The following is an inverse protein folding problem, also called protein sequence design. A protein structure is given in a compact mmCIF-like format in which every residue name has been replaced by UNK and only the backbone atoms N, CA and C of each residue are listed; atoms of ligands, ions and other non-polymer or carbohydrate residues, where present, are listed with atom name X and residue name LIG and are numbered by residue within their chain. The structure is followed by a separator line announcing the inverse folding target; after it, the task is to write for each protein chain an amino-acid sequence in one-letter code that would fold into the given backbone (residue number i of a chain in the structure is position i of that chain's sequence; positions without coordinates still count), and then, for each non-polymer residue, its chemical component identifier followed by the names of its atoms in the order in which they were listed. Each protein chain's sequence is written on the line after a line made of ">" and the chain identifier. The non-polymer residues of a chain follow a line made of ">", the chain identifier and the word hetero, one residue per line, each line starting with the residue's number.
data_IF_101244940843
#
_entry.id   IF_101244940843
#
_cell.length_a   1.000
_cell.length_b   1.000
_cell.length_c   1.000
_cell.angle_alpha   90.00
_cell.angle_beta   90.00
_cell.angle_gamma   90.00
#
_symmetry.space_group_name_H-M   'P 1'
#
loop_
_entity.id
_entity.type
_entity.pdbx_description
1 polymer ?
#
# COMPACT_ATOMS: atom_id res chain seq x y z
N UNK A 1 -104.11 -52.41 -72.89
CA UNK A 1 -102.90 -51.47 -72.77
C UNK A 1 -102.13 -50.56 -72.18
N UNK A 2 -102.83 -50.22 -71.39
CA UNK A 2 -102.65 -48.99 -70.26
C UNK A 2 -102.10 -49.64 -68.62
N UNK A 3 -101.29 -50.80 -68.72
CA UNK A 3 -101.13 -51.69 -67.03
C UNK A 3 -99.63 -51.20 -67.50
N UNK A 4 -98.95 -51.85 -68.60
CA UNK A 4 -97.60 -51.83 -68.99
C UNK A 4 -97.14 -50.52 -68.82
N UNK A 5 -97.76 -49.45 -69.27
CA UNK A 5 -97.01 -48.41 -69.54
C UNK A 5 -96.85 -47.62 -68.24
N UNK A 6 -97.37 -48.11 -66.98
CA UNK A 6 -97.54 -47.67 -65.34
C UNK A 6 -96.47 -48.99 -64.87
N UNK A 7 -95.89 -50.00 -65.58
CA UNK A 7 -95.01 -50.72 -64.95
C UNK A 7 -93.79 -50.17 -65.26
N UNK A 8 -93.16 -49.41 -66.70
CA UNK A 8 -92.06 -49.01 -67.10
C UNK A 8 -91.73 -47.81 -66.56
N UNK A 9 -92.99 -46.96 -66.18
CA UNK A 9 -93.03 -45.59 -65.51
C UNK A 9 -92.56 -45.69 -64.32
N UNK A 10 -92.96 -46.74 -63.34
CA UNK A 10 -92.82 -47.00 -62.08
C UNK A 10 -91.19 -47.46 -61.75
N UNK A 11 -90.58 -48.36 -62.96
CA UNK A 11 -89.28 -49.13 -62.90
C UNK A 11 -88.14 -48.22 -63.56
N UNK A 12 -88.82 -46.81 -63.86
CA UNK A 12 -87.62 -46.01 -64.62
C UNK A 12 -87.84 -44.93 -63.77
N UNK A 13 -88.79 -44.50 -63.34
CA UNK A 13 -88.88 -43.82 -61.58
C UNK A 13 -87.97 -44.44 -60.54
N UNK A 14 -88.35 -45.48 -60.51
CA UNK A 14 -87.15 -46.58 -59.05
C UNK A 14 -85.79 -46.65 -59.55
N UNK A 15 -85.46 -46.53 -60.96
CA UNK A 15 -84.12 -47.11 -61.21
C UNK A 15 -83.29 -45.71 -61.44
N UNK A 16 -84.46 -44.21 -61.62
CA UNK A 16 -83.61 -42.87 -61.66
C UNK A 16 -83.49 -42.64 -60.17
N UNK A 17 -84.44 -43.17 -59.62
CA UNK A 17 -84.31 -42.70 -57.87
C UNK A 17 -82.85 -43.42 -57.27
N UNK A 18 -83.39 -44.22 -57.34
CA UNK A 18 -81.98 -45.33 -57.08
C UNK A 18 -80.66 -44.92 -57.16
N UNK A 19 -80.68 -44.68 -58.55
CA UNK A 19 -79.20 -43.88 -59.13
C UNK A 19 -78.77 -42.19 -58.48
N UNK A 20 -79.65 -41.62 -58.35
CA UNK A 20 -79.93 -40.25 -57.32
C UNK A 20 -79.20 -40.48 -55.76
N UNK A 21 -79.80 -41.36 -55.29
CA UNK A 21 -79.24 -41.70 -54.13
C UNK A 21 -77.73 -42.76 -54.08
N UNK A 22 -77.76 -43.33 -54.98
CA UNK A 22 -76.39 -43.93 -55.47
C UNK A 22 -75.22 -42.71 -55.87
N UNK A 23 -75.67 -41.84 -56.39
CA UNK A 23 -74.87 -40.62 -56.29
C UNK A 23 -75.04 -39.37 -55.70
N UNK A 24 -75.99 -39.52 -54.67
CA UNK A 24 -75.48 -38.54 -53.43
C UNK A 24 -75.11 -38.81 -52.93
N UNK A 25 -74.64 -40.74 -52.27
CA UNK A 25 -73.95 -41.42 -51.40
C UNK A 25 -72.51 -40.96 -51.80
N UNK A 26 -72.18 -41.41 -52.92
CA UNK A 26 -71.05 -41.14 -53.74
C UNK A 26 -70.70 -39.38 -53.58
N UNK A 27 -71.14 -39.07 -53.65
CA UNK A 27 -70.98 -37.31 -53.41
C UNK A 27 -70.61 -37.14 -51.42
N UNK A 28 -71.42 -37.87 -50.78
CA UNK A 28 -71.15 -37.93 -49.34
C UNK A 28 -69.36 -38.32 -49.34
N UNK A 29 -69.58 -39.73 -49.77
CA UNK A 29 -68.24 -40.36 -49.68
C UNK A 29 -67.06 -39.47 -50.08
N UNK A 30 -67.27 -39.27 -51.24
CA UNK A 30 -66.43 -38.12 -52.07
C UNK A 30 -65.86 -36.93 -50.95
N UNK A 31 -67.01 -36.62 -50.16
CA UNK A 31 -66.69 -34.87 -49.55
C UNK A 31 -65.96 -35.38 -48.47
N UNK A 32 -66.39 -36.59 -47.59
CA UNK A 32 -66.13 -37.16 -46.28
C UNK A 32 -64.36 -37.16 -46.49
N UNK A 33 -64.34 -37.97 -47.90
CA UNK A 33 -63.00 -38.42 -47.90
C UNK A 33 -61.97 -37.30 -48.25
N UNK A 34 -62.14 -35.95 -48.89
CA UNK A 34 -61.85 -35.21 -48.85
C UNK A 34 -61.56 -34.21 -47.61
N UNK A 35 -62.81 -34.21 -46.97
CA UNK A 35 -62.41 -33.24 -45.10
C UNK A 35 -61.45 -34.38 -44.44
N UNK A 36 -61.63 -35.67 -44.51
CA UNK A 36 -60.39 -36.23 -43.81
C UNK A 36 -59.07 -36.45 -44.50
N UNK A 37 -58.68 -35.71 -45.67
CA UNK A 37 -57.46 -35.97 -46.12
C UNK A 37 -57.03 -34.65 -45.80
N UNK A 38 -57.98 -33.51 -45.64
CA UNK A 38 -57.88 -31.75 -45.36
C UNK A 38 -57.55 -31.90 -44.00
N UNK A 39 -58.46 -32.77 -43.12
CA UNK A 39 -58.04 -32.41 -41.96
C UNK A 39 -56.48 -33.00 -41.22
N UNK A 40 -56.62 -34.05 -42.27
CA UNK A 40 -55.29 -34.72 -42.02
C UNK A 40 -53.97 -34.28 -42.64
N UNK A 41 -54.19 -33.16 -43.58
CA UNK A 41 -52.89 -32.09 -44.26
C UNK A 41 -53.08 -31.19 -43.15
N UNK A 42 -53.95 -30.40 -42.39
CA UNK A 42 -53.76 -29.80 -41.31
C UNK A 42 -52.50 -30.27 -40.79
N UNK A 43 -53.36 -31.36 -39.95
CA UNK A 43 -52.70 -31.95 -38.69
C UNK A 43 -51.26 -31.92 -39.24
N UNK A 44 -50.88 -32.40 -40.43
CA UNK A 44 -49.67 -33.05 -40.66
C UNK A 44 -48.61 -31.05 -40.82
N UNK A 45 -49.40 -30.39 -41.10
CA UNK A 45 -48.85 -28.92 -41.27
C UNK A 45 -48.96 -28.38 -39.72
N UNK A 46 -49.45 -28.37 -39.06
CA UNK A 46 -49.27 -28.23 -37.52
C UNK A 46 -48.39 -28.92 -37.09
N UNK A 47 -48.17 -30.14 -36.79
CA UNK A 47 -47.23 -31.08 -36.52
C UNK A 47 -45.55 -30.72 -37.21
N UNK A 48 -45.59 -30.60 -38.46
CA UNK A 48 -44.34 -29.82 -38.78
C UNK A 48 -44.10 -28.41 -38.37
N UNK A 49 -44.64 -27.45 -38.04
CA UNK A 49 -44.78 -26.77 -37.33
C UNK A 49 -44.50 -26.78 -35.91
N UNK A 50 -44.87 -27.33 -35.78
CA UNK A 50 -44.71 -27.69 -33.70
C UNK A 50 -43.45 -28.36 -33.89
N UNK A 51 -43.04 -29.59 -34.94
CA UNK A 51 -41.59 -29.93 -34.34
C UNK A 51 -40.58 -28.81 -34.78
N UNK A 52 -40.72 -27.95 -35.84
CA UNK A 52 -39.60 -27.12 -36.25
C UNK A 52 -39.53 -25.76 -34.98
N UNK A 53 -40.86 -25.78 -34.35
CA UNK A 53 -40.70 -24.81 -33.21
C UNK A 53 -40.20 -25.46 -32.29
N UNK A 54 -40.22 -26.56 -31.81
CA UNK A 54 -39.51 -27.25 -30.74
C UNK A 54 -37.88 -27.13 -31.17
N UNK A 55 -37.66 -27.64 -32.26
CA UNK A 55 -36.22 -27.42 -32.85
C UNK A 55 -35.71 -26.10 -32.25
N UNK A 56 -36.40 -25.00 -33.04
CA UNK A 56 -35.69 -23.77 -32.72
C UNK A 56 -36.05 -23.46 -31.11
N UNK A 57 -36.18 -23.68 -30.15
CA UNK A 57 -36.52 -23.77 -28.59
C UNK A 57 -35.07 -24.72 -28.15
N UNK A 58 -35.16 -26.00 -28.83
CA UNK A 58 -33.96 -26.32 -28.84
C UNK A 58 -32.63 -26.07 -29.15
N UNK A 59 -32.19 -24.89 -29.77
CA UNK A 59 -30.90 -24.36 -30.42
C UNK A 59 -31.00 -23.65 -29.44
N UNK A 60 -32.19 -22.50 -29.53
CA UNK A 60 -32.20 -21.25 -28.20
C UNK A 60 -31.97 -21.64 -27.11
N UNK A 61 -32.22 -22.62 -26.42
CA UNK A 61 -31.88 -23.35 -25.22
C UNK A 61 -30.27 -23.69 -25.09
N UNK A 62 -29.85 -24.13 -26.06
CA UNK A 62 -28.03 -24.68 -26.74
C UNK A 62 -27.78 -23.27 -26.40
N UNK A 63 -27.93 -21.92 -26.70
CA UNK A 63 -27.20 -21.04 -27.40
C UNK A 63 -26.93 -20.21 -25.83
N UNK A 64 -28.57 -20.19 -25.03
CA UNK A 64 -28.47 -19.34 -23.96
C UNK A 64 -27.58 -19.99 -22.98
N UNK A 65 -27.74 -21.31 -22.66
CA UNK A 65 -26.94 -22.25 -21.73
C UNK A 65 -25.57 -21.89 -22.23
N UNK A 66 -24.72 -21.79 -23.45
CA UNK A 66 -23.10 -21.83 -23.64
C UNK A 66 -22.82 -20.23 -23.52
N UNK A 67 -23.85 -19.19 -23.85
CA UNK A 67 -23.29 -17.67 -23.22
C UNK A 67 -23.85 -18.14 -21.82
N UNK A 68 -24.39 -18.08 -21.07
CA UNK A 68 -24.39 -18.37 -19.38
C UNK A 68 -23.28 -19.11 -19.09
N UNK A 69 -22.64 -20.30 -19.70
CA UNK A 69 -21.62 -20.81 -18.95
C UNK A 69 -20.21 -19.81 -19.52
N UNK A 70 -20.56 -19.33 -20.51
CA UNK A 70 -19.17 -18.36 -20.72
C UNK A 70 -18.82 -17.27 -20.51
N UNK A 71 -20.40 -16.60 -19.98
CA UNK A 71 -20.27 -15.41 -18.93
C UNK A 71 -19.43 -15.77 -17.74
N UNK A 72 -20.17 -17.23 -16.81
CA UNK A 72 -20.10 -17.57 -15.66
C UNK A 72 -18.19 -17.74 -15.50
N UNK A 73 -17.73 -18.39 -16.81
CA UNK A 73 -16.45 -18.53 -16.86
C UNK A 73 -15.61 -17.50 -16.71
N UNK A 74 -15.60 -16.40 -17.50
CA UNK A 74 -15.21 -14.98 -17.18
C UNK A 74 -15.38 -14.14 -16.04
N UNK A 75 -16.39 -14.26 -15.63
CA UNK A 75 -16.91 -13.66 -14.06
C UNK A 75 -16.01 -14.74 -13.15
N UNK A 76 -15.63 -16.07 -13.08
CA UNK A 76 -14.85 -16.41 -12.31
C UNK A 76 -13.26 -16.46 -12.21
N UNK A 77 -13.01 -16.07 -14.27
CA UNK A 77 -11.51 -15.65 -14.40
C UNK A 77 -11.12 -14.58 -13.54
N UNK A 78 -11.87 -13.83 -13.73
CA UNK A 78 -11.76 -12.49 -13.58
C UNK A 78 -11.48 -12.30 -11.48
N UNK A 79 -12.82 -13.03 -10.95
CA UNK A 79 -12.59 -13.11 -9.55
C UNK A 79 -11.23 -13.96 -9.18
N UNK A 80 -10.69 -14.38 -9.40
CA UNK A 80 -9.62 -15.33 -8.88
C UNK A 80 -8.20 -14.42 -9.25
N UNK A 81 -8.60 -14.28 -10.89
CA UNK A 81 -7.68 -13.12 -11.17
C UNK A 81 -7.31 -12.03 -9.90
N UNK A 82 -8.27 -11.38 -9.88
CA UNK A 82 -8.60 -10.24 -8.41
C UNK A 82 -7.56 -10.99 -7.34
N UNK A 83 -7.83 -12.07 -6.56
CA UNK A 83 -7.58 -12.64 -5.41
C UNK A 83 -6.47 -12.56 -5.77
N UNK A 84 -5.64 -13.71 -6.64
CA UNK A 84 -4.59 -14.18 -6.58
C UNK A 84 -3.59 -12.47 -6.92
N UNK A 85 -3.71 -11.73 -7.60
CA UNK A 85 -2.65 -10.24 -7.78
C UNK A 85 -2.86 -9.86 -6.48
N UNK A 86 -4.12 -9.63 -5.50
CA UNK A 86 -4.82 -9.13 -4.49
C UNK A 86 -3.53 -9.53 -3.57
N UNK A 87 -3.51 -11.12 -3.72
CA UNK A 87 -2.42 -11.41 -2.51
C UNK A 87 -0.89 -11.08 -3.01
N UNK A 88 -0.29 -10.78 -4.14
CA UNK A 88 0.84 -10.42 -4.93
C UNK A 88 0.88 -9.12 -3.51
N UNK A 89 -0.11 -7.87 -4.03
CA UNK A 89 -0.21 -6.93 -3.48
C UNK A 89 0.19 -6.63 -2.06
N UNK A 90 -0.53 -7.75 -1.38
CA UNK A 90 -0.63 -7.57 0.32
C UNK A 90 0.61 -8.12 0.70
N UNK A 91 1.53 -9.11 0.14
CA UNK A 91 2.74 -9.72 0.30
C UNK A 91 3.63 -8.69 0.19
N UNK A 92 3.77 -7.94 -1.29
CA UNK A 92 4.63 -6.74 -1.29
C UNK A 92 3.91 -5.70 -0.71
N UNK A 93 2.99 -5.10 -0.43
CA UNK A 93 2.41 -3.97 0.72
C UNK A 93 3.06 -3.98 1.92
N UNK A 94 3.20 -5.33 2.37
CA UNK A 94 3.18 -5.70 4.11
C UNK A 94 4.89 -5.31 4.18
N UNK A 95 5.67 -6.38 2.98
CA UNK A 95 7.12 -6.25 3.08
C UNK A 95 7.56 -4.31 3.06
N UNK A 96 6.93 -3.68 2.01
CA UNK A 96 7.53 -2.53 2.07
C UNK A 96 7.25 -1.41 3.20
N UNK A 97 5.85 -2.24 3.52
CA UNK A 97 5.42 -0.96 4.70
C UNK A 97 6.94 -1.45 6.07
N UNK A 98 6.93 -2.45 6.18
CA UNK A 98 7.85 -3.22 7.58
C UNK A 98 9.38 -2.43 6.67
N UNK A 99 9.91 -2.57 6.08
CA UNK A 99 11.00 -1.70 5.30
C UNK A 99 10.94 -0.16 5.65
N UNK A 100 9.64 0.59 5.83
CA UNK A 100 9.73 1.87 6.39
C UNK A 100 9.53 2.02 7.54
N UNK A 101 8.93 1.10 8.35
CA UNK A 101 8.83 1.14 9.95
C UNK A 101 10.42 0.56 10.26
N UNK A 102 11.19 0.10 9.41
CA UNK A 102 12.47 -0.13 10.22
C UNK A 102 13.24 0.91 9.90
N UNK A 103 13.35 1.86 8.87
CA UNK A 103 14.37 2.99 8.24
C UNK A 103 13.65 4.07 9.48
N UNK A 104 12.57 4.12 9.54
CA UNK A 104 12.03 5.52 10.34
C UNK A 104 12.80 4.94 11.55
N UNK A 105 13.00 3.51 12.13
CA UNK A 105 13.79 3.20 13.61
C UNK A 105 15.25 3.06 13.61
N UNK A 106 15.59 2.93 12.07
CA UNK A 106 17.54 2.70 11.72
C UNK A 106 17.94 4.39 12.88
N UNK A 107 19.11 3.69 13.37
CA UNK A 107 19.73 5.12 14.13
C UNK A 107 21.10 4.99 13.30
N UNK A 108 21.86 4.04 12.72
CA UNK A 108 22.30 4.73 11.94
C UNK A 108 23.26 6.15 11.14
N UNK A 109 22.37 6.17 10.00
CA UNK A 109 22.64 7.66 9.83
C UNK A 109 22.23 8.99 10.58
N UNK A 110 21.48 8.61 11.69
CA UNK A 110 21.13 10.04 12.70
C UNK A 110 22.00 9.38 13.43
N UNK A 111 23.08 8.63 14.19
CA UNK A 111 24.18 8.50 15.08
C UNK A 111 25.04 8.98 14.44
N UNK A 112 25.32 8.92 13.12
CA UNK A 112 26.16 9.99 12.23
C UNK A 112 26.16 11.57 12.57
N UNK A 113 25.40 11.94 12.58
CA UNK A 113 24.61 13.35 12.70
C UNK A 113 24.39 13.99 13.89
N UNK A 114 24.27 12.69 15.23
CA UNK A 114 24.10 13.27 16.47
C UNK A 114 25.77 13.19 17.23
N UNK A 115 26.78 12.73 16.51
CA UNK A 115 28.39 12.58 16.91
C UNK A 115 28.23 14.00 16.43
N UNK A 116 28.00 14.94 15.88
CA UNK A 116 28.71 16.19 15.12
C UNK A 116 27.98 16.99 16.38
N UNK A 117 26.63 16.83 16.67
CA UNK A 117 26.29 17.49 17.92
C UNK A 117 27.13 17.47 19.34
N UNK A 118 27.62 16.97 19.81
CA UNK A 118 28.60 16.72 20.91
C UNK A 118 29.46 17.89 20.68
N UNK A 119 29.35 18.77 21.65
CA UNK A 119 30.47 19.72 21.84
C UNK A 119 31.46 19.56 22.52
N UNK A 120 32.14 18.48 22.24
CA UNK A 120 33.11 18.11 22.66
C UNK A 120 34.04 17.21 21.26
N UNK A 121 33.27 17.43 20.53
CA UNK A 121 33.52 16.48 18.96
C UNK A 121 34.34 17.37 18.15
N UNK A 122 35.77 16.81 17.49
CA UNK A 122 36.31 17.81 16.74
C UNK A 122 36.71 17.45 15.54
N UNK A 123 35.82 16.22 14.50
CA UNK A 123 36.13 16.62 13.39
C UNK A 123 35.60 17.45 12.46
N UNK A 124 35.01 18.30 13.26
CA UNK A 124 35.09 19.13 11.96
C UNK A 124 35.82 20.05 12.12
N UNK A 125 37.02 20.16 12.66
CA UNK A 125 38.20 21.00 12.91
C UNK A 125 37.47 22.36 14.28
N UNK A 126 36.68 22.16 14.98
CA UNK A 126 36.12 23.14 16.01
C UNK A 126 35.66 21.96 17.09
N UNK A 127 35.51 22.46 17.92
CA UNK A 127 34.58 21.82 19.25
C UNK A 127 34.08 23.10 20.05
N UNK A 128 32.82 22.81 20.61
CA UNK A 128 32.45 24.17 21.23
C UNK A 128 33.37 24.38 22.78
N UNK A 129 33.87 22.95 23.18
CA UNK A 129 34.93 23.19 24.50
C UNK A 129 36.24 23.55 24.13
N UNK A 130 36.85 23.05 22.85
CA UNK A 130 38.10 23.75 22.62
C UNK A 130 37.88 25.89 21.85
N UNK A 131 36.76 25.71 21.39
CA UNK A 131 36.61 27.68 21.01
C UNK A 131 36.21 28.37 22.63
N UNK A 132 35.45 27.73 23.04
CA UNK A 132 35.34 28.43 24.90
C UNK A 132 36.48 28.53 25.39
N UNK A 133 37.51 27.96 25.84
CA UNK A 133 38.68 27.94 26.58
C UNK A 133 39.62 28.89 25.39
N UNK A 134 39.54 28.81 24.04
CA UNK A 134 40.68 29.75 23.40
C UNK A 134 39.91 31.09 23.16
N UNK A 135 38.59 31.28 23.64
CA UNK A 135 38.10 32.24 23.52
C UNK A 135 37.96 32.93 24.60
N UNK A 136 38.06 32.28 26.47
CA UNK A 136 38.83 32.71 27.21
C UNK A 136 39.66 33.00 27.48
N UNK A 137 40.65 32.63 26.37
CA UNK A 137 42.08 32.71 26.51
C UNK A 137 42.59 34.27 25.65
N UNK A 138 42.16 34.30 24.91
CA UNK A 138 42.24 35.60 23.76
C UNK A 138 41.38 36.37 23.96
N UNK A 139 40.33 36.51 24.71
CA UNK A 139 39.55 37.76 24.99
C UNK A 139 39.29 38.17 26.46
N UNK A 140 39.67 37.17 27.26
CA UNK A 140 39.50 37.58 28.69
C UNK A 140 40.98 37.57 29.69
N UNK A 141 41.91 36.70 28.87
CA UNK A 141 43.09 36.34 29.58
C UNK A 141 44.48 37.16 28.31
N UNK A 142 44.30 37.81 27.68
CA UNK A 142 45.10 38.32 26.80
C UNK A 142 46.66 38.87 26.79
N UNK A 143 46.44 39.24 28.27
CA UNK A 143 47.60 39.88 29.00
C UNK A 143 48.03 39.07 29.91
N UNK A 144 48.97 38.68 29.68
CA UNK A 144 50.01 37.96 30.28
C UNK A 144 50.11 37.95 31.95
N UNK A 145 49.82 39.41 32.54
CA UNK A 145 49.82 38.92 33.89
C UNK A 145 49.05 37.86 34.44
N UNK A 146 48.02 38.24 34.08
CA UNK A 146 46.13 36.93 34.42
C UNK A 146 46.53 35.75 34.24
N UNK A 147 47.70 35.05 34.01
CA UNK A 147 47.78 33.75 33.65
C UNK A 147 47.60 32.80 34.36
N UNK A 148 47.73 32.87 35.62
CA UNK A 148 47.98 31.72 36.70
C UNK A 148 46.28 31.63 37.56
N UNK A 149 45.70 32.81 37.43
CA UNK A 149 43.64 32.87 37.67
C UNK A 149 43.43 31.77 36.46
N UNK A 150 43.72 32.33 35.34
CA UNK A 150 43.15 31.65 34.60
C UNK A 150 43.26 29.99 34.22
N UNK A 151 44.04 29.40 34.33
CA UNK A 151 44.42 27.90 34.57
C UNK A 151 43.54 27.35 35.32
N UNK A 152 42.72 27.99 36.47
CA UNK A 152 42.35 27.22 37.47
C UNK A 152 40.82 27.44 36.62
N UNK A 153 40.34 28.48 36.33
CA UNK A 153 39.31 28.51 35.65
C UNK A 153 39.52 27.49 34.35
N UNK A 154 40.08 27.48 33.46
CA UNK A 154 40.59 26.85 32.44
C UNK A 154 40.43 25.20 32.86
N UNK A 155 40.86 24.94 33.72
CA UNK A 155 40.51 23.57 34.41
C UNK A 155 39.47 23.14 34.84
N UNK A 156 38.16 24.10 35.69
CA UNK A 156 37.01 24.29 36.16
C UNK A 156 36.35 24.16 34.56
N UNK A 157 36.31 25.18 33.04
CA UNK A 157 35.55 24.83 32.51
C UNK A 157 35.84 23.48 31.61
N UNK A 158 36.78 22.70 31.60
CA UNK A 158 37.60 21.60 30.63
C UNK A 158 36.53 20.46 31.55
N UNK A 159 36.79 20.48 33.17
CA UNK A 159 35.72 19.42 33.79
C UNK A 159 34.01 19.90 33.73
N UNK A 160 33.66 20.80 33.27
CA UNK A 160 32.44 21.07 33.08
C UNK A 160 32.00 20.37 31.70
N UNK A 161 32.94 20.11 30.69
CA UNK A 161 32.74 19.69 29.75
C UNK A 161 33.32 18.35 29.44
N UNK A 162 34.19 17.95 30.39
CA UNK A 162 33.94 16.48 30.18
C UNK A 162 33.42 15.43 31.56
N UNK A 163 32.70 16.07 32.20
CA UNK A 163 31.38 15.64 33.12
C UNK A 163 30.22 14.70 32.17
N UNK A 164 30.33 13.64 33.32
CA UNK A 164 29.66 12.68 32.83
C UNK A 164 27.95 13.33 32.11
N UNK A 165 27.52 14.06 32.46
CA UNK A 165 26.48 15.18 32.00
C UNK A 165 26.75 15.51 30.25
N UNK A 166 27.94 15.71 30.17
CA UNK A 166 28.16 16.15 28.89
C UNK A 166 28.35 14.54 27.81
N UNK A 167 28.35 13.94 28.55
CA UNK A 167 28.74 12.46 27.71
C UNK A 167 27.35 11.53 27.74
N UNK A 168 26.66 11.46 28.44
CA UNK A 168 24.97 11.36 28.15
C UNK A 168 24.60 12.03 26.77
N UNK A 169 25.18 10.94 25.60
CA UNK A 169 24.62 11.82 24.34
C UNK A 169 23.34 11.27 24.03
N UNK A 170 22.53 10.85 24.66
CA UNK A 170 20.86 10.29 24.36
C UNK A 170 20.20 11.51 24.26
N UNK A 171 19.82 12.52 25.16
CA UNK A 171 19.00 13.39 24.85
C UNK A 171 19.60 15.15 25.25
N UNK A 172 18.52 15.51 24.03
CA UNK A 172 18.86 17.37 23.97
C UNK A 172 19.17 17.89 24.73
N UNK A 173 20.55 17.96 25.48
CA UNK A 173 21.34 19.00 26.31
C UNK A 173 21.61 19.80 25.95
N UNK A 174 20.76 20.94 26.78
CA UNK A 174 20.39 22.81 25.93
C UNK A 174 21.93 23.13 25.60
N UNK A 175 22.52 23.00 24.56
CA UNK A 175 23.63 23.94 24.52
C UNK A 175 24.15 25.47 25.57
N UNK A 176 22.60 25.82 25.55
CA UNK A 176 22.45 27.00 26.54
C UNK A 176 23.31 26.65 28.07
N UNK A 177 22.59 25.54 28.35
CA UNK A 177 23.10 25.14 29.71
C UNK A 177 24.83 25.43 29.84
N UNK A 178 25.37 24.86 28.55
CA UNK A 178 26.62 24.79 29.28
C UNK A 178 27.41 26.59 28.91
N UNK A 179 26.59 27.18 28.20
CA UNK A 179 26.55 28.57 27.95
C UNK A 179 26.73 29.16 29.12
N UNK A 180 25.19 29.34 29.42
CA UNK A 180 24.86 29.72 31.22
C UNK A 180 25.75 29.59 32.24
N UNK A 181 26.36 28.08 32.22
CA UNK A 181 27.54 27.61 33.02
C UNK A 181 28.43 28.81 32.87
N UNK A 182 29.35 28.56 31.83
CA UNK A 182 30.59 29.48 31.79
C UNK A 182 30.40 30.74 31.89
N UNK A 183 29.58 31.03 31.23
CA UNK A 183 29.43 32.63 30.96
C UNK A 183 29.65 32.95 33.04
N UNK A 184 28.76 32.27 33.59
CA UNK A 184 29.00 32.93 35.12
C UNK A 184 29.57 32.39 35.38
N UNK A 185 30.81 31.67 35.52
CA UNK A 185 31.79 31.40 35.77
C UNK A 185 32.55 32.47 35.37
N UNK A 186 32.42 33.05 33.85
CA UNK A 186 33.42 34.01 33.67
C UNK A 186 33.18 35.68 34.49
N UNK A 187 31.51 35.61 34.21
CA UNK A 187 31.49 36.69 35.18
C UNK A 187 31.84 36.91 36.59
N UNK A 188 31.75 36.04 37.01
CA UNK A 188 32.38 35.71 38.57
C UNK A 188 33.86 36.05 38.50
N UNK A 189 34.69 35.88 37.74
CA UNK A 189 36.21 35.98 37.68
C UNK A 189 36.09 37.62 37.27
N UNK A 190 35.83 38.36 35.69
CA UNK A 190 35.32 39.09 36.01
C UNK A 190 34.86 40.40 36.86
N UNK A 191 34.41 40.13 37.86
CA UNK A 191 34.35 40.81 39.01
C UNK A 191 35.17 41.29 40.17
N UNK A 192 35.99 39.80 39.96
CA UNK A 192 36.71 39.55 41.08
C UNK A 192 38.15 40.16 40.49
N UNK A 193 38.17 40.72 39.63
CA UNK A 193 39.56 41.50 38.45
C UNK A 193 38.95 42.52 37.94
N UNK A 194 39.38 44.22 38.38
CA UNK A 194 39.60 44.99 37.84
C UNK A 194 39.71 45.64 36.67
N UNK A 195 40.85 44.45 36.12
CA UNK A 195 41.57 44.48 34.84
C UNK A 195 40.61 43.77 33.63
N UNK A 196 39.65 43.29 33.68
CA UNK A 196 38.50 42.33 32.95
C UNK A 196 37.41 44.02 32.52
N UNK A 197 37.43 44.26 31.16
CA UNK A 197 36.58 45.18 30.98
C UNK A 197 35.45 44.64 30.34
N UNK A 198 34.03 45.40 30.83
CA UNK A 198 32.97 44.79 29.81
C UNK A 198 32.81 44.51 28.35
N UNK A 199 33.85 45.53 27.98
CA UNK A 199 33.93 45.02 26.22
C UNK A 199 34.87 43.69 25.94
N UNK A 200 35.21 43.37 26.98
CA UNK A 200 36.79 42.25 26.29
C UNK A 200 35.28 40.93 26.76
N UNK A 201 34.02 41.23 27.66
CA UNK A 201 32.99 40.15 28.02
C UNK A 201 32.17 40.21 26.75
N UNK A 202 32.14 41.70 26.57
CA UNK A 202 30.91 41.35 24.61
C UNK A 202 31.76 40.66 23.77
N UNK A 203 32.87 40.70 24.37
CA UNK A 203 33.48 40.33 22.84
C UNK A 203 33.90 38.67 22.63
N UNK A 204 33.95 38.01 23.95
CA UNK A 204 33.58 36.54 24.35
C UNK A 204 32.50 35.89 23.71
N UNK A 205 31.48 37.05 24.37
CA UNK A 205 30.21 36.15 24.37
C UNK A 205 29.66 36.55 22.73
N UNK A 206 30.10 37.41 21.91
CA UNK A 206 29.72 37.72 20.37
C UNK A 206 30.23 36.54 19.61
N UNK A 207 31.73 36.35 20.49
CA UNK A 207 31.89 35.40 19.24
C UNK A 207 31.79 33.52 19.43
N UNK A 208 31.42 33.65 20.91
CA UNK A 208 30.87 32.05 21.51
C UNK A 208 29.80 31.92 20.93
N UNK A 209 28.51 32.96 20.79
CA UNK A 209 27.51 33.04 20.02
C UNK A 209 27.01 32.52 19.11
N UNK A 210 28.64 32.23 17.92
CA UNK A 210 28.67 32.02 16.65
C UNK A 210 28.80 30.99 16.45
N UNK A 211 29.32 29.34 17.75
CA UNK A 211 29.67 28.58 18.35
C UNK A 211 28.03 27.84 18.62
N UNK A 212 27.60 28.59 19.51
CA UNK A 212 26.19 28.19 19.94
C UNK A 212 25.50 27.73 18.70
N UNK A 213 24.93 29.15 18.22
CA UNK A 213 23.73 29.19 16.58
C UNK A 213 24.45 27.70 15.87
N UNK A 214 25.24 26.92 16.07
CA UNK A 214 25.85 26.02 14.98
C UNK A 214 25.23 24.67 15.78
N UNK A 215 25.38 24.60 16.90
CA UNK A 215 24.62 23.35 18.09
C UNK A 215 23.19 23.71 17.94
N UNK A 216 22.53 24.87 18.43
CA UNK A 216 21.16 25.09 18.32
C UNK A 216 20.99 24.77 17.27
N UNK A 217 20.87 25.37 15.55
CA UNK A 217 20.36 24.88 14.62
C UNK A 217 20.54 23.40 14.15
N UNK A 218 21.28 23.03 14.73
CA UNK A 218 21.24 21.21 14.73
C UNK A 218 20.45 20.96 15.44
N UNK A 219 20.32 21.11 16.85
CA UNK A 219 18.97 20.67 17.31
C UNK A 219 17.80 20.53 16.99
N UNK A 220 17.22 21.64 16.78
CA UNK A 220 16.27 22.13 16.29
C UNK A 220 16.03 21.25 14.94
N UNK A 221 16.75 21.18 14.02
CA UNK A 221 16.55 20.20 13.24
C UNK A 221 16.90 18.47 13.65
N UNK A 222 17.25 18.29 14.48
CA UNK A 222 16.67 16.96 15.07
C UNK A 222 15.66 16.85 15.30
N UNK A 223 15.24 17.58 16.36
CA UNK A 223 13.71 18.03 16.92
C UNK A 223 12.69 17.86 15.94
N UNK A 224 12.97 19.30 14.91
CA UNK A 224 11.56 19.33 14.15
C UNK A 224 11.81 17.43 13.22
N UNK A 225 12.95 16.77 12.61
CA UNK A 225 12.79 15.41 11.96
C UNK A 225 12.33 14.08 13.17
N UNK A 226 12.70 14.15 14.31
CA UNK A 226 12.01 13.14 15.45
C UNK A 226 10.84 13.69 15.38
N UNK A 227 10.50 14.80 15.57
CA UNK A 227 8.62 14.93 15.35
C UNK A 227 8.07 14.35 14.31
N UNK A 228 8.78 14.68 13.05
CA UNK A 228 7.77 14.18 11.71
C UNK A 228 8.18 12.91 11.49
N UNK A 229 9.03 12.03 12.03
CA UNK A 229 9.76 10.92 11.98
C UNK A 229 8.08 10.00 12.49
N UNK A 230 7.95 10.62 14.27
CA UNK A 230 6.98 10.51 15.11
C UNK A 230 5.97 10.13 14.53
N UNK A 231 5.70 11.15 13.51
CA UNK A 231 3.88 11.26 12.89
C UNK A 231 3.77 10.16 11.64
N UNK A 232 5.12 10.43 10.96
CA UNK A 232 5.16 9.21 9.93
C UNK A 232 5.31 7.48 10.58
N UNK A 233 5.48 7.55 11.76
CA UNK A 233 5.70 6.40 12.67
C UNK A 233 4.12 5.61 12.87
N UNK A 234 3.27 7.10 13.35
CA UNK A 234 2.04 6.69 13.65
C UNK A 234 1.08 6.24 12.27
N UNK A 235 0.94 6.78 11.27
CA UNK A 235 0.58 6.73 9.96
C UNK A 235 1.07 5.06 9.79
N UNK A 236 2.69 4.69 9.79
CA UNK A 236 2.37 3.26 9.29
C UNK A 236 2.01 2.64 9.81
N UNK A 237 1.79 2.94 10.99
CA UNK A 237 0.96 1.63 12.26
C UNK A 237 -0.24 1.57 12.06
N UNK A 238 -1.07 2.34 11.67
CA UNK A 238 -2.61 2.91 11.04
C UNK A 238 -2.65 2.13 9.71
N UNK A 239 -1.63 2.54 8.99
CA UNK A 239 -1.90 1.37 7.68
C UNK A 239 -1.66 -0.01 7.65
N UNK A 240 -0.48 -0.18 8.63
CA UNK A 240 -0.11 -1.65 9.05
C UNK A 240 -1.58 -2.16 9.53
N UNK A 241 -2.24 -1.46 10.85
CA UNK A 241 -3.81 -2.24 11.16
C UNK A 241 -4.89 -2.59 9.85
N UNK A 242 -4.53 -1.03 8.86
CA UNK A 242 -5.94 -1.03 8.03
C UNK A 242 -5.12 -2.26 6.92
N UNK A 243 -3.82 -3.28 6.71
CA UNK A 243 -3.83 -4.47 6.06
C UNK A 243 -3.83 -5.36 6.31
N UNK A 244 -3.44 -5.59 7.80
CA UNK A 244 -4.08 -6.69 8.81
C UNK A 244 -5.47 -6.76 8.43
N UNK A 245 -6.53 -6.25 8.95
CA UNK A 245 -7.62 -6.35 8.93
C UNK A 245 -8.23 -6.52 7.62
N UNK A 246 -8.18 -5.77 6.58
CA UNK A 246 -8.33 -6.72 4.93
C UNK A 246 -7.98 -8.11 5.09
N UNK A 247 -5.99 -8.28 5.17
CA UNK A 247 -5.65 -9.35 5.02
C UNK A 247 -6.29 -10.70 5.88
N UNK A 248 -6.83 -10.60 6.77
CA UNK A 248 -7.51 -11.34 7.84
C UNK A 248 -9.37 -11.29 7.32
N UNK A 249 -9.82 -10.26 7.15
CA UNK A 249 -10.95 -10.37 6.19
C UNK A 249 -10.81 -11.70 5.09
N UNK A 250 -10.07 -11.22 4.04
CA UNK A 250 -9.93 -12.44 3.59
C UNK A 250 -9.25 -13.36 3.54
N UNK A 251 -8.83 -13.54 4.46
CA UNK A 251 -8.54 -14.95 5.04
C UNK A 251 -9.79 -15.48 5.71
N UNK A 252 -10.57 -15.24 6.14
CA UNK A 252 -12.09 -15.97 6.78
C UNK A 252 -12.64 -16.17 5.76
N UNK A 253 -12.80 -15.30 4.34
CA UNK A 253 -13.54 -15.92 3.08
C UNK A 253 -13.33 -16.80 2.45
N UNK A 254 -11.89 -16.89 2.83
CA UNK A 254 -10.94 -18.57 2.03
C UNK A 254 -11.23 -19.68 3.08
N UNK A 255 -11.10 -18.96 4.36
CA UNK A 255 -10.84 -20.55 5.49
C UNK A 255 -12.18 -20.11 6.56
N UNK A 256 -13.49 -20.07 5.71
CA UNK A 256 -14.29 -20.13 6.85
C UNK A 256 -14.47 -20.70 8.34
N UNK A 257 -14.26 -21.93 7.91
CA UNK A 257 -14.22 -23.08 9.04
C UNK A 257 -13.28 -22.42 10.19
N UNK A 258 -11.81 -21.82 9.70
CA UNK A 258 -10.57 -21.55 10.65
C UNK A 258 -10.95 -20.34 11.16
N UNK A 259 -11.83 -19.51 11.23
CA UNK A 259 -11.98 -17.81 11.33
C UNK A 259 -12.36 -17.27 12.70
N UNK A 260 -12.48 -18.38 14.28
CA UNK A 260 -11.83 -17.92 15.27
C UNK A 260 -10.08 -17.97 15.73
N UNK A 261 -9.61 -18.82 15.15
CA UNK A 261 -8.33 -19.04 14.95
C UNK A 261 -7.84 -17.62 14.45
N UNK A 262 -8.07 -16.90 12.94
CA UNK A 262 -7.89 -16.25 12.46
C UNK A 262 -7.68 -14.69 12.79
N UNK A 263 -8.67 -14.44 13.63
CA UNK A 263 -8.77 -13.29 14.11
C UNK A 263 -8.05 -12.54 15.06
N UNK A 264 -7.29 -13.95 15.69
CA UNK A 264 -6.29 -13.43 17.09
C UNK A 264 -4.87 -13.12 16.07
N UNK A 265 -4.67 -13.75 15.09
CA UNK A 265 -2.82 -13.78 14.63
C UNK A 265 -2.65 -12.73 14.12
N UNK A 266 -1.69 -12.36 14.10
CA UNK A 266 -0.67 -11.02 13.24
C UNK A 266 -0.68 -11.10 12.19
N UNK A 267 -0.41 -10.19 11.67
CA UNK A 267 -0.24 -9.70 10.13
C UNK A 267 0.92 -10.63 9.35
N UNK A 268 1.78 -10.84 10.03
CA UNK A 268 3.47 -11.70 9.68
C UNK A 268 2.51 -13.54 9.49
N UNK A 269 2.10 -14.04 10.55
CA UNK A 269 1.34 -14.93 11.03
C UNK A 269 0.37 -15.28 9.68
N UNK A 270 -0.75 -14.23 9.29
CA UNK A 270 -2.12 -14.39 8.17
C UNK A 270 -1.20 -14.52 7.09
N UNK A 271 -0.21 -13.59 6.23
CA UNK A 271 0.46 -13.91 5.48
C UNK A 271 1.34 -15.36 5.19
N UNK A 272 1.96 -15.64 5.96
CA UNK A 272 2.78 -16.68 5.56
C UNK A 272 2.17 -17.98 6.11
N UNK A 273 1.08 -18.20 6.58
CA UNK A 273 0.23 -19.29 7.02
C UNK A 273 -1.06 -19.60 6.15
N UNK A 274 -1.43 -18.39 5.52
CA UNK A 274 -2.80 -18.50 5.22
C UNK A 274 -2.83 -17.84 4.09
N UNK A 275 -2.44 -16.64 3.92
CA UNK A 275 -2.41 -15.75 2.67
C UNK A 275 -1.39 -15.25 1.77
N UNK A 276 -0.94 -16.67 1.55
CA UNK A 276 0.45 -16.63 0.38
C UNK A 276 0.13 -17.11 -0.68
N UNK A 277 0.54 -16.55 -1.79
CA UNK A 277 0.31 -17.11 -2.94
C UNK A 277 -0.02 -18.30 -3.34
N UNK A 278 1.00 -19.05 -2.96
CA UNK A 278 1.25 -20.78 -3.25
C UNK A 278 -0.04 -21.18 -2.58
N UNK A 279 -0.31 -20.54 -0.95
CA UNK A 279 -1.03 -21.32 -0.38
C UNK A 279 -2.98 -21.02 -0.97
N UNK A 280 -2.96 -19.75 -1.61
CA UNK A 280 -4.36 -19.19 -1.56
C UNK A 280 -4.58 -19.94 -3.26
N UNK A 281 -3.12 -20.35 -4.19
CA UNK A 281 -3.38 -20.93 -5.54
C UNK A 281 -3.98 -22.29 -5.57
N UNK A 282 -3.42 -22.79 -4.35
CA UNK A 282 -3.71 -23.96 -4.38
C UNK A 282 -5.08 -24.56 -3.55
N UNK A 283 -5.46 -23.51 -2.84
CA UNK A 283 -6.83 -23.62 -2.16
C UNK A 283 -7.90 -23.50 -3.44
N UNK A 284 -7.65 -22.55 -3.77
CA UNK A 284 -8.13 -22.31 -5.60
C UNK A 284 -8.04 -23.48 -6.31
N UNK A 285 -7.61 -24.17 -6.88
CA UNK A 285 -7.56 -25.66 -7.34
C UNK A 285 -8.14 -26.36 -6.60
N UNK A 286 -8.05 -26.62 -5.58
CA UNK A 286 -8.69 -27.47 -4.34
C UNK A 286 -10.06 -27.44 -4.90
N UNK A 287 -10.82 -26.06 -4.81
CA UNK A 287 -12.03 -25.57 -4.39
C UNK A 287 -12.83 -26.03 -6.19
N UNK A 288 -11.91 -25.51 -6.93
CA UNK A 288 -12.12 -26.27 -8.61
C UNK A 288 -12.41 -27.78 -8.67
N UNK A 289 -11.51 -28.43 -7.95
CA UNK A 289 -11.63 -29.66 -7.96
C UNK A 289 -12.95 -30.38 -7.66
N UNK A 290 -13.58 -29.55 -6.57
CA UNK A 290 -14.71 -30.10 -6.27
C UNK A 290 -16.09 -29.56 -6.86
N UNK A 291 -15.49 -29.04 -8.07
CA UNK A 291 -16.81 -28.47 -8.45
C UNK A 291 -16.75 -29.24 -10.52
N UNK A 292 -15.56 -30.13 -10.13
CA UNK A 292 -15.22 -30.46 -11.50
C UNK A 292 -16.12 -32.19 -11.56
N UNK A 293 -17.07 -32.48 -12.87
CA UNK A 293 -17.66 -33.60 -12.65
C UNK A 293 -17.46 -33.83 -14.49
N UNK A 294 -17.34 -35.28 -14.33
CA UNK A 294 -16.72 -35.84 -15.64
C UNK A 294 -15.61 -35.28 -16.26
N UNK A 295 -14.59 -34.86 -15.52
CA UNK A 295 -13.73 -33.70 -15.87
C UNK A 295 -13.94 -32.33 -17.06
N UNK A 296 -15.28 -31.99 -16.90
CA UNK A 296 -15.42 -30.68 -17.01
C UNK A 296 -16.18 -29.81 -15.74
N UNK A 297 -15.21 -28.58 -15.48
CA UNK A 297 -15.78 -27.53 -14.35
C UNK A 297 -16.88 -27.03 -14.56
N UNK A 298 -17.70 -27.32 -13.43
CA UNK A 298 -19.18 -26.45 -13.54
C UNK A 298 -19.54 -25.37 -13.12
N UNK A 299 -18.78 -24.20 -14.04
CA UNK A 299 -18.73 -22.87 -13.44
C UNK A 299 -19.88 -22.30 -12.77
N UNK A 300 -20.96 -22.15 -13.56
CA UNK A 300 -22.56 -21.76 -12.64
C UNK A 300 -22.41 -21.80 -11.43
N UNK A 301 -22.25 -23.38 -10.54
CA UNK A 301 -21.78 -23.55 -9.55
C UNK A 301 -21.28 -22.77 -8.74
N UNK A 302 -19.95 -22.78 -9.30
CA UNK A 302 -18.41 -22.04 -9.13
C UNK A 302 -18.24 -21.23 -8.58
N UNK A 303 -19.33 -20.10 -9.67
CA UNK A 303 -19.38 -18.58 -9.16
C UNK A 303 -20.34 -18.02 -8.29
N UNK A 304 -20.82 -19.10 -7.96
CA UNK A 304 -21.97 -18.96 -6.71
C UNK A 304 -20.73 -19.25 -5.25
N UNK A 305 -19.89 -19.85 -5.04
CA UNK A 305 -19.23 -20.17 -3.83
C UNK A 305 -18.37 -18.57 -3.87
N UNK A 306 -19.16 -18.33 -2.64
CA UNK A 306 -18.89 -17.39 -1.36
C UNK A 306 -16.85 -17.12 -1.00
N UNK A 307 -16.37 -18.73 -1.17
CA UNK A 307 -14.87 -17.78 -1.06
C UNK A 307 -14.10 -17.47 -1.73
N UNK A 308 -15.16 -17.28 -3.36
CA UNK A 308 -14.31 -17.04 -4.88
C UNK A 308 -14.95 -16.01 -5.31
N UNK A 309 -15.78 -15.34 -4.54
CA UNK A 309 -16.37 -14.19 -4.72
C UNK A 309 -15.46 -12.87 -4.00
N UNK A 310 -14.88 -11.84 -5.68
CA UNK A 310 -14.28 -10.84 -5.10
C UNK A 310 -15.05 -9.83 -5.30
N UNK A 311 -15.46 -9.12 -3.58
CA UNK A 311 -16.30 -8.07 -3.66
C UNK A 311 -15.45 -6.70 -4.33
N UNK A 312 -16.55 -5.39 -4.78
CA UNK A 312 -15.92 -3.74 -5.31
C UNK A 312 -15.24 -3.52 -4.09
N UNK A 313 -15.86 -3.85 -2.55
CA UNK A 313 -15.38 -2.91 -1.69
C UNK A 313 -13.72 -3.60 -1.23
N UNK A 314 -13.05 -4.84 -1.63
CA UNK A 314 -11.91 -5.23 -1.95
C UNK A 314 -11.05 -4.42 -2.38
N UNK A 315 -11.39 -4.20 -3.97
CA UNK A 315 -10.54 -3.56 -4.46
C UNK A 315 -10.92 -1.91 -4.21
N UNK A 316 -11.89 -1.38 -3.57
CA UNK A 316 -11.29 0.00 -2.98
C UNK A 316 -10.68 -0.12 -2.03
N UNK A 317 -10.24 -1.21 -1.36
CA UNK A 317 -9.13 -0.94 0.09
C UNK A 317 -8.32 -1.29 -0.17
N UNK A 318 -7.60 -2.10 -1.36
CA UNK A 318 -6.38 -1.97 -1.98
C UNK A 318 -6.33 -1.22 -2.57
N UNK A 319 -6.61 0.05 -3.29
CA UNK A 319 -6.37 1.51 -4.05
C UNK A 319 -6.47 2.43 -2.86
N UNK A 320 -6.70 2.40 -1.26
CA UNK A 320 -7.04 3.06 -0.18
C UNK A 320 -5.95 2.98 -0.09
N UNK A 321 -4.82 1.48 0.44
CA UNK A 321 -3.60 1.08 0.99
C UNK A 321 -2.54 1.56 -0.24
N UNK A 322 -2.56 1.07 -1.20
CA UNK A 322 -1.43 2.04 -2.72
C UNK A 322 -1.36 3.24 -2.25
N UNK A 323 -2.70 4.00 -2.02
CA UNK A 323 -2.39 5.37 -2.20
C UNK A 323 -1.93 6.20 -1.05
N UNK A 324 -2.50 4.98 0.04
CA UNK A 324 -1.73 5.97 1.53
C UNK A 324 -0.24 5.29 1.71
N UNK A 325 0.17 4.12 1.12
CA UNK A 325 1.63 3.44 1.18
C UNK A 325 2.68 4.42 0.18
N UNK A 326 2.02 4.67 -1.33
CA UNK A 326 2.78 5.61 -1.88
C UNK A 326 2.76 7.04 -1.14
N UNK A 327 1.78 7.67 -0.40
CA UNK A 327 1.87 9.05 -0.15
C UNK A 327 2.93 8.84 1.51
N UNK A 328 2.70 8.09 2.33
CA UNK A 328 3.86 7.51 3.30
C UNK A 328 5.21 7.62 2.68
N UNK A 329 5.21 6.68 1.77
CA UNK A 329 6.64 6.51 1.52
C UNK A 329 7.41 7.67 0.67
N UNK A 330 6.65 8.62 0.01
CA UNK A 330 6.83 9.91 -0.36
C UNK A 330 7.42 10.82 0.44
N UNK A 331 6.73 11.63 1.02
CA UNK A 331 6.79 11.69 2.48
C UNK A 331 8.02 11.54 3.76
N UNK A 332 8.15 10.27 3.41
CA UNK A 332 9.13 9.57 4.13
C UNK A 332 10.63 10.60 3.39
N UNK A 333 10.99 9.88 2.22
CA UNK A 333 11.86 10.24 1.26
C UNK A 333 12.03 11.95 1.61
N UNK A 334 11.10 12.08 1.06
CA UNK A 334 11.04 14.47 1.42
C UNK A 334 11.35 14.69 2.71
N UNK A 335 10.73 14.20 3.64
CA UNK A 335 11.52 14.70 5.34
C UNK A 335 12.98 13.98 5.21
N UNK A 336 13.39 13.18 4.81
CA UNK A 336 14.61 12.31 4.70
C UNK A 336 15.60 13.47 3.60
N UNK A 337 15.54 13.92 2.99
CA UNK A 337 15.98 14.56 1.75
C UNK A 337 16.05 16.04 2.40
N UNK A 338 15.42 16.17 3.44
CA UNK A 338 14.71 17.73 3.45
C UNK A 338 15.77 17.61 5.11
N UNK A 339 15.79 16.95 5.32
CA UNK A 339 16.80 16.87 6.72
C UNK A 339 18.01 16.43 6.47
N UNK A 340 18.64 15.97 5.91
CA UNK A 340 19.87 15.91 4.55
C UNK A 340 20.32 17.66 4.16
N UNK A 341 19.59 17.83 3.77
CA UNK A 341 20.01 19.61 3.30
C UNK A 341 20.26 20.88 3.89
N UNK A 342 18.91 20.32 5.22
CA UNK A 342 19.41 21.11 6.23
C UNK A 342 20.51 21.16 7.15
N UNK A 343 21.19 19.66 7.63
CA UNK A 343 22.43 19.36 7.98
C UNK A 343 23.59 19.96 6.83
N UNK A 344 23.56 19.73 5.99
CA UNK A 344 24.56 20.05 4.85
C UNK A 344 24.84 21.62 4.45
N UNK A 345 23.14 22.42 4.93
CA UNK A 345 23.68 24.03 4.65
C UNK A 345 24.39 24.50 6.22
N UNK A 346 23.91 23.44 7.58
CA UNK A 346 24.40 24.30 8.78
C UNK A 346 25.71 24.25 8.29
N UNK A 347 26.24 22.79 7.83
CA UNK A 347 27.63 22.28 7.60
C UNK A 347 28.78 23.28 7.19
N UNK A 348 27.71 24.05 5.86
CA UNK A 348 28.57 25.26 5.13
C UNK A 348 28.70 26.51 5.75
N UNK A 349 27.65 26.95 6.41
CA UNK A 349 27.33 27.72 7.02
C UNK A 349 28.59 28.15 8.63
N UNK A 350 28.74 26.75 9.23
CA UNK A 350 29.62 26.27 10.01
C UNK A 350 30.99 26.60 9.53
N UNK A 351 31.48 26.66 8.36
CA UNK A 351 33.32 27.14 7.68
C UNK A 351 34.22 28.14 8.41
N UNK A 352 33.35 29.22 8.55
CA UNK A 352 34.32 29.69 9.06
C UNK A 352 34.37 29.91 10.87
N UNK A 353 33.31 28.91 11.56
CA UNK A 353 34.27 28.24 12.95
C UNK A 353 35.30 27.34 12.88
N UNK A 354 35.84 26.93 11.71
CA UNK A 354 36.48 25.73 11.76
C UNK A 354 38.13 25.88 11.45
N UNK A 355 39.03 25.70 12.34
CA UNK A 355 40.37 26.20 12.13
C UNK A 355 41.09 25.22 10.79
N UNK A 356 40.26 24.31 10.18
CA UNK A 356 40.50 23.18 9.88
C UNK A 356 38.83 22.99 8.26
N UNK A 357 39.18 24.16 7.60
CA UNK A 357 37.66 24.25 6.44
C UNK A 357 37.51 23.26 5.99
N UNK A 358 38.72 22.10 5.07
CA UNK A 358 38.66 21.12 4.31
C UNK A 358 37.96 19.68 5.26
N UNK A 359 38.35 19.87 6.59
CA UNK A 359 37.67 18.88 7.45
C UNK A 359 36.09 19.02 7.61
N UNK A 360 35.50 20.21 7.24
CA UNK A 360 34.18 20.19 6.98
C UNK A 360 33.84 19.42 5.68
N UNK A 361 34.50 20.04 4.35
CA UNK A 361 33.69 19.65 3.39
C UNK A 361 33.93 17.78 2.73
N UNK A 362 34.90 17.14 3.75
CA UNK A 362 35.34 15.66 3.82
C UNK A 362 33.85 15.41 4.37
N UNK A 363 33.64 16.19 5.62
CA UNK A 363 32.42 15.55 6.23
C UNK A 363 31.48 15.99 5.63
N UNK A 364 30.76 16.84 5.05
CA UNK A 364 29.77 17.04 3.86
C UNK A 364 30.02 15.82 2.75
N UNK A 365 31.13 15.23 2.38
CA UNK A 365 30.98 14.19 1.57
C UNK A 365 30.87 13.34 1.77
N UNK A 366 31.22 12.96 3.26
CA UNK A 366 30.96 11.82 3.52
C UNK A 366 29.18 11.22 4.21
N UNK A 367 28.72 12.32 4.49
CA UNK A 367 27.34 12.47 4.93
C UNK A 367 26.85 11.78 3.23
N UNK A 368 27.07 12.87 2.71
CA UNK A 368 26.18 12.65 0.75
C UNK A 368 26.79 10.99 0.54
N UNK A 369 27.70 10.53 1.12
CA UNK A 369 27.87 9.12 0.51
C UNK A 369 27.17 8.31 1.15
N UNK A 370 26.84 8.40 2.64
CA UNK A 370 26.20 7.62 3.50
C UNK A 370 24.87 8.00 3.16
N UNK A 371 24.39 9.05 2.97
CA UNK A 371 22.91 9.25 2.55
C UNK A 371 22.23 8.80 0.66
N UNK A 372 23.02 8.97 -0.17
CA UNK A 372 22.84 8.11 -1.18
C UNK A 372 22.93 6.45 -1.20
N UNK A 373 23.65 6.16 -0.50
CA UNK A 373 23.62 4.31 0.10
C UNK A 373 22.13 4.02 0.70
N UNK A 374 21.61 4.66 1.67
CA UNK A 374 20.69 4.78 2.58
C UNK A 374 19.59 5.17 1.86
N UNK A 375 19.33 6.06 1.01
CA UNK A 375 18.36 6.07 0.00
C UNK A 375 18.41 5.12 -1.28
N UNK A 376 19.16 4.48 -1.54
CA UNK A 376 19.37 4.31 -2.43
C UNK A 376 18.48 2.42 -2.14
N UNK A 377 19.26 2.00 -0.70
CA UNK A 377 18.34 1.22 0.28
C UNK A 377 17.58 0.92 0.64
N UNK A 378 16.47 2.18 1.10
CA UNK A 378 15.35 2.63 0.77
C UNK A 378 14.06 2.18 -0.33
N UNK A 379 14.87 2.88 -1.53
CA UNK A 379 14.00 2.61 -2.71
C UNK A 379 13.82 1.10 -3.09
N UNK A 380 14.92 0.25 -3.09
CA UNK A 380 15.15 -1.10 -3.51
C UNK A 380 14.45 -1.93 -2.48
N UNK A 381 14.26 -1.66 -1.02
CA UNK A 381 13.64 -2.37 0.56
C UNK A 381 12.17 -1.73 0.09
N UNK A 382 11.95 -0.85 -0.40
CA UNK A 382 10.64 -0.51 0.14
C UNK A 382 9.61 -0.88 -1.68
N UNK A 383 10.58 -0.29 -2.67
CA UNK A 383 10.12 -0.87 -4.35
C UNK A 383 8.46 -0.79 -4.06
N UNK A 384 7.46 0.92 -3.99
CA UNK A 384 6.40 1.07 -4.70
C UNK A 384 5.77 0.50 -6.01
N UNK A 385 6.93 0.44 -6.50
CA UNK A 385 6.56 0.63 -8.09
C UNK A 385 5.82 -0.52 -8.42
N UNK A 386 6.41 -1.91 -7.45
CA UNK A 386 5.74 -3.03 -7.78
C UNK A 386 5.05 -3.26 -6.98
N UNK A 387 4.74 -2.51 -5.55
CA UNK A 387 3.16 -2.47 -5.69
C UNK A 387 2.14 -2.21 -6.23
N UNK A 388 2.24 -1.04 -6.86
CA UNK A 388 1.34 -0.75 -7.79
C UNK A 388 1.33 -1.32 -8.86
N UNK A 389 2.54 -2.03 -9.27
CA UNK A 389 2.22 -3.58 -10.62
C UNK A 389 1.26 -4.36 -10.24
N UNK A 390 1.50 -4.22 -8.96
CA UNK A 390 0.37 -5.99 -8.47
C UNK A 390 -0.88 -5.00 -8.49
N UNK A 391 -1.29 -3.94 -8.08
CA UNK A 391 -2.59 -3.24 -7.71
C UNK A 391 -3.20 -3.21 -9.31
N UNK A 392 -2.59 -2.33 -10.12
CA UNK A 392 -3.03 -2.06 -11.92
C UNK A 392 -3.13 -3.66 -12.56
N UNK A 393 -2.58 -4.93 -11.95
CA UNK A 393 -3.20 -5.91 -12.37
C UNK A 393 -4.40 -6.87 -11.95
N UNK A 394 -4.60 -6.52 -10.99
CA UNK A 394 -6.57 -6.47 -10.56
C UNK A 394 -7.53 -5.82 -11.37
N UNK A 395 -8.16 -6.76 -11.94
CA UNK A 395 -9.22 -6.18 -12.87
C UNK A 395 -10.03 -5.27 -12.19
N UNK A 396 -10.28 -4.63 -12.51
CA UNK A 396 -11.72 -3.56 -12.39
C UNK A 396 -13.08 -4.19 -12.87
N UNK A 397 -13.98 -4.44 -12.07
CA UNK A 397 -15.12 -4.60 -12.61
C UNK A 397 -16.13 -3.78 -13.58
#
# INVERSE_FOLDING_TARGET
>A
MKKHLLYWFIAFCASTHANAQLDSLRQLLLHTQSSYRDSLELLRRQYAELSQHVQWQGQMIRELREKRRATAHTQYEHHVQSIRQTVLFCEQSSRSLQAIENFITSSYYFNFINNLHNPTNQELGFSLKEATIRLVQEKIFSRAKRFKKGARLIALMQHIFDSPLSQAVSEVIPTVHYFQSVTQLIYKVAFEEEDITISDLKAFETELQKYLRYYEMLSDVNRQSQQNLSSLRVRAQALHQLLLEFVRQQCITLHPEKREEIKQLPLSTLMHSYYQYSHVDSLIRNIEASYTDAGKIQYEQLTSDTRLIYPVIAIQKVHQIDQELETLYREFLSLLDGYHQAIENILRNSRQLSQKPEAIDNKIQELKEQYARLRAEIVRSVNVEQVRNYMQRIPLQ
#
